data_IF_127867944582
#
_entry.id   IF_127867944582
#
_cell.length_a   1.000
_cell.length_b   1.000
_cell.length_c   1.000
_cell.angle_alpha   90.00
_cell.angle_beta   90.00
_cell.angle_gamma   90.00
#
_symmetry.space_group_name_H-M   'P 1'
#
loop_
_entity.id
_entity.type
_entity.pdbx_description
1 polymer ?
#
# COMPACT_ATOMS: atom_id res chain seq x y z
N UNK A 1 -25.26 2.06 7.16
CA UNK A 1 -24.35 1.15 8.45
C UNK A 1 -23.73 0.04 8.21
N UNK A 2 -22.16 0.08 8.01
CA UNK A 2 -21.68 -0.85 8.12
C UNK A 2 -21.85 -1.79 8.83
N UNK A 3 -21.53 -3.54 7.91
CA UNK A 3 -22.18 -4.82 8.89
C UNK A 3 -20.77 -5.41 9.76
N UNK A 4 -19.61 -5.04 9.14
CA UNK A 4 -18.35 -5.87 9.56
C UNK A 4 -17.42 -4.65 9.85
N UNK A 5 -16.65 -5.07 11.06
CA UNK A 5 -15.71 -4.10 11.65
C UNK A 5 -14.49 -4.85 11.91
N UNK A 6 -13.39 -4.73 10.81
CA UNK A 6 -11.96 -5.58 11.47
C UNK A 6 -10.99 -4.67 12.72
N UNK A 7 -10.73 -5.41 13.29
CA UNK A 7 -10.01 -4.68 14.36
C UNK A 7 -8.41 -4.59 13.70
N UNK A 8 -7.91 -3.33 13.75
CA UNK A 8 -6.51 -2.70 12.97
C UNK A 8 -5.43 -2.26 14.01
N UNK A 9 -4.22 -2.85 13.51
CA UNK A 9 -3.04 -2.51 14.68
C UNK A 9 -2.53 -1.46 13.56
N UNK A 10 -1.42 -0.84 14.52
CA UNK A 10 -0.82 0.40 13.82
C UNK A 10 -0.19 1.66 14.92
N UNK A 11 0.70 2.83 13.99
CA UNK A 11 1.19 3.46 14.80
C UNK A 11 -0.42 4.36 15.17
N UNK A 12 -0.33 4.67 16.36
CA UNK A 12 -1.73 5.36 16.90
C UNK A 12 -2.19 6.56 16.59
N UNK A 13 -1.60 7.68 17.03
CA UNK A 13 -1.70 8.94 15.53
C UNK A 13 -1.66 8.83 14.29
N UNK A 14 -0.76 7.79 13.17
CA UNK A 14 -1.52 8.17 12.26
C UNK A 14 -2.98 7.59 11.76
N UNK A 15 -3.42 6.08 12.70
CA UNK A 15 -4.51 6.15 12.52
C UNK A 15 -5.70 6.84 13.32
N UNK A 16 -5.24 7.73 14.31
CA UNK A 16 -6.29 9.14 14.69
C UNK A 16 -6.63 9.85 13.30
N UNK A 17 -5.40 10.34 13.11
CA UNK A 17 -5.09 10.98 11.49
C UNK A 17 -6.32 10.08 9.90
N UNK A 18 -6.36 9.14 10.28
CA UNK A 18 -7.14 8.75 9.22
C UNK A 18 -8.90 8.44 9.65
N UNK A 19 -8.91 8.74 11.04
CA UNK A 19 -10.13 8.40 11.90
C UNK A 19 -11.09 9.52 11.83
N UNK A 20 -10.32 11.15 12.18
CA UNK A 20 -11.01 12.07 11.88
C UNK A 20 -11.92 12.75 11.02
N UNK A 21 -12.84 11.70 10.31
CA UNK A 21 -12.71 11.97 9.09
C UNK A 21 -14.46 10.98 8.68
N UNK A 22 -15.54 11.57 9.21
CA UNK A 22 -16.53 10.25 9.63
C UNK A 22 -17.16 10.41 7.83
N UNK A 23 -16.86 10.86 6.90
CA UNK A 23 -17.67 10.99 6.25
C UNK A 23 -16.52 10.28 4.80
N UNK A 24 -15.36 9.66 5.31
CA UNK A 24 -14.05 9.55 4.30
C UNK A 24 -14.50 8.21 3.97
N UNK A 25 -13.51 8.03 2.69
CA UNK A 25 -13.25 6.68 1.87
C UNK A 25 -14.80 6.33 1.05
N UNK A 26 -14.08 6.24 -0.45
CA UNK A 26 -15.09 5.37 -0.82
C UNK A 26 -15.75 4.23 -0.34
N UNK A 27 -16.98 3.75 -0.36
CA UNK A 27 -17.63 2.44 -0.35
C UNK A 27 -16.56 1.17 -0.33
N UNK A 28 -15.74 1.35 -0.21
CA UNK A 28 -14.53 0.44 -0.64
C UNK A 28 -14.04 0.49 0.87
N UNK A 29 -13.17 1.09 1.01
CA UNK A 29 -12.50 1.20 2.70
C UNK A 29 -12.45 2.78 3.82
N UNK A 30 -12.36 2.19 5.04
CA UNK A 30 -12.56 3.41 6.23
C UNK A 30 -11.82 3.10 7.03
N UNK A 31 -11.65 3.72 7.75
CA UNK A 31 -10.93 3.64 9.51
C UNK A 31 -12.01 4.09 10.11
N UNK A 32 -12.42 3.55 11.67
CA UNK A 32 -13.26 4.37 12.60
C UNK A 32 -12.15 4.28 13.52
N UNK A 33 -12.58 5.09 14.58
CA UNK A 33 -11.50 4.93 16.13
C UNK A 33 -12.93 4.48 17.56
N UNK A 34 -12.57 3.77 18.33
CA UNK A 34 -13.82 3.66 19.10
C UNK A 34 -13.39 4.09 20.53
N UNK A 35 -13.19 5.41 21.37
CA UNK A 35 -13.61 5.45 22.78
C UNK A 35 -14.00 5.31 23.68
N UNK A 36 -15.03 4.39 23.47
CA UNK A 36 -16.30 3.91 24.64
C UNK A 36 -15.24 2.66 25.80
N UNK A 37 -14.88 2.27 24.65
CA UNK A 37 -14.38 0.72 25.90
C UNK A 37 -12.65 0.65 26.44
N UNK A 38 -11.87 1.73 26.47
CA UNK A 38 -10.74 2.18 27.81
C UNK A 38 -10.35 3.16 27.38
N UNK A 39 -9.07 3.32 28.34
CA UNK A 39 -8.06 4.06 28.59
C UNK A 39 -7.55 4.55 27.23
N UNK A 40 -7.73 3.33 26.47
CA UNK A 40 -7.04 3.49 24.98
C UNK A 40 -8.09 3.33 23.87
N UNK A 41 -7.62 4.00 22.53
CA UNK A 41 -8.49 4.25 21.38
C UNK A 41 -8.50 2.53 20.73
N UNK A 42 -9.35 1.77 20.34
CA UNK A 42 -9.56 0.89 19.68
C UNK A 42 -9.58 1.26 18.11
N UNK A 43 -9.51 0.60 16.90
CA UNK A 43 -8.95 1.26 15.63
C UNK A 43 -9.88 0.14 14.93
N UNK A 44 -10.83 0.78 14.10
CA UNK A 44 -11.83 -0.96 13.12
C UNK A 44 -11.40 -0.30 11.34
N UNK A 45 -10.73 -1.59 10.36
CA UNK A 45 -11.12 -1.29 9.08
C UNK A 45 -12.61 -1.21 8.47
N UNK A 46 -13.20 -0.88 8.30
CA UNK A 46 -14.52 -1.29 7.60
C UNK A 46 -14.95 -0.78 6.08
N UNK A 47 -15.65 -1.77 5.24
CA UNK A 47 -15.97 -1.42 3.60
C UNK A 47 -17.62 -1.67 3.20
N UNK A 48 -18.17 -1.19 2.86
CA UNK A 48 -19.46 -1.31 2.45
C UNK A 48 -19.81 -2.41 1.18
N UNK A 49 -18.39 -3.08 1.13
CA UNK A 49 -18.18 -4.30 0.08
C UNK A 49 -18.13 -5.35 0.88
N UNK A 50 -18.41 -5.28 2.57
CA UNK A 50 -18.65 -6.05 3.23
C UNK A 50 -20.01 -6.25 3.66
N UNK A 51 -21.23 -5.10 3.63
CA UNK A 51 -22.11 -5.18 3.44
C UNK A 51 -23.27 -6.63 3.34
N UNK A 52 -22.50 -7.12 1.88
CA UNK A 52 -23.40 -8.18 1.41
C UNK A 52 -22.76 -9.61 1.90
N UNK A 53 -21.94 -9.77 2.57
CA UNK A 53 -20.84 -10.94 3.09
C UNK A 53 -21.62 -11.25 4.43
N UNK A 54 -22.74 -12.39 4.13
CA UNK A 54 -22.80 -13.29 5.26
C UNK A 54 -22.32 -13.98 6.57
N UNK A 55 -21.69 -14.11 6.04
CA UNK A 55 -20.49 -15.18 6.61
C UNK A 55 -19.36 -14.56 7.75
N UNK A 56 -18.96 -14.69 8.74
CA UNK A 56 -17.64 -13.81 9.34
C UNK A 56 -16.64 -14.45 9.21
N UNK A 57 -16.18 -15.60 8.63
CA UNK A 57 -15.09 -15.99 7.90
C UNK A 57 -14.35 -15.15 6.71
N UNK A 58 -15.73 -15.41 5.65
CA UNK A 58 -15.51 -15.38 4.67
C UNK A 58 -15.41 -13.44 4.97
N UNK A 59 -16.14 -12.85 5.22
CA UNK A 59 -15.67 -10.90 5.93
C UNK A 59 -14.41 -10.69 6.25
N UNK A 60 -13.70 -11.91 7.08
CA UNK A 60 -12.08 -11.74 7.58
C UNK A 60 -11.28 -11.98 6.33
N UNK A 61 -11.31 -12.39 5.57
CA UNK A 61 -10.44 -12.56 4.39
C UNK A 61 -11.13 -11.48 3.20
N UNK A 62 -12.20 -11.50 3.33
CA UNK A 62 -12.28 -9.89 2.14
C UNK A 62 -11.86 -8.69 3.10
N UNK A 63 -12.14 -8.64 4.30
CA UNK A 63 -11.65 -7.21 4.98
C UNK A 63 -10.12 -7.11 4.77
N UNK A 64 -9.37 -8.15 5.13
CA UNK A 64 -7.61 -8.39 4.94
C UNK A 64 -7.36 -8.37 3.26
N UNK A 65 -8.07 -8.61 1.98
CA UNK A 65 -7.65 -8.41 1.07
C UNK A 65 -7.64 -7.11 0.75
N UNK A 66 -9.00 -5.94 1.07
CA UNK A 66 -9.30 -4.27 1.38
C UNK A 66 -8.08 -3.65 1.68
N UNK A 67 -7.67 -4.49 2.87
CA UNK A 67 -6.49 -3.49 4.09
C UNK A 67 -5.41 -3.84 3.16
N UNK A 68 -4.88 -5.05 2.81
CA UNK A 68 -3.57 -4.89 1.98
C UNK A 68 -3.72 -3.68 0.79
N UNK A 69 -4.90 -3.54 -0.08
CA UNK A 69 -5.00 -2.62 -0.89
C UNK A 69 -5.04 -1.21 -0.23
N UNK A 70 -5.77 -1.08 0.25
CA UNK A 70 -5.73 0.35 1.43
C UNK A 70 -3.86 0.61 2.17
N UNK A 71 -2.99 -0.33 2.16
CA UNK A 71 -1.78 -0.41 2.99
C UNK A 71 -1.12 -0.11 1.55
N UNK A 72 -1.38 -0.33 0.43
CA UNK A 72 -1.16 0.01 -0.63
C UNK A 72 -0.48 1.03 -1.60
N UNK A 73 -2.56 1.88 -0.94
CA UNK A 73 -2.76 3.09 -1.82
C UNK A 73 -1.70 4.12 -0.80
N UNK A 74 -1.89 3.90 0.79
CA UNK A 74 -1.12 4.51 2.00
C UNK A 74 0.48 4.73 1.72
N UNK A 75 1.05 3.64 1.35
CA UNK A 75 2.23 3.31 1.01
C UNK A 75 2.84 4.39 -0.81
N UNK A 76 2.13 4.44 -1.31
CA UNK A 76 2.04 5.42 -2.89
C UNK A 76 2.06 6.31 -2.75
N UNK A 77 1.07 7.15 -1.57
CA UNK A 77 1.05 8.22 -1.06
C UNK A 77 1.86 8.61 -0.37
N UNK A 78 2.98 8.22 0.31
CA UNK A 78 3.45 8.50 1.56
C UNK A 78 3.04 8.97 2.40
N UNK A 79 2.07 7.92 2.56
CA UNK A 79 0.96 8.83 3.63
C UNK A 79 1.42 7.53 5.44
N UNK A 80 1.88 6.50 5.31
CA UNK A 80 1.62 5.47 5.99
C UNK A 80 4.06 4.81 6.07
N UNK A 81 4.13 5.09 7.26
CA UNK A 81 5.68 4.86 7.27
C UNK A 81 5.38 2.84 7.89
N UNK A 82 4.76 2.43 8.63
CA UNK A 82 3.78 1.30 8.77
C UNK A 82 2.89 0.86 8.21
N UNK A 83 2.55 -0.33 7.79
CA UNK A 83 1.49 -0.79 7.47
C UNK A 83 0.30 -1.56 8.16
N UNK A 84 -1.02 -1.00 8.08
CA UNK A 84 -2.06 -1.29 9.43
C UNK A 84 -1.96 -2.77 9.24
N UNK A 85 -1.71 -3.57 10.34
CA UNK A 85 -2.15 -4.89 10.62
C UNK A 85 -3.17 -5.52 10.85
N UNK A 86 -4.00 -6.29 10.14
CA UNK A 86 -4.79 -7.19 10.31
C UNK A 86 -5.42 -8.14 11.87
N UNK A 87 -6.66 -7.40 12.52
CA UNK A 87 -6.82 -8.40 13.98
C UNK A 87 -8.18 -9.10 13.76
N UNK A 88 -9.01 -9.46 14.64
CA UNK A 88 -10.45 -9.95 14.36
C UNK A 88 -11.39 -9.37 13.67
N UNK A 89 -12.35 -9.89 13.61
CA UNK A 89 -13.90 -8.92 13.03
C UNK A 89 -14.53 -9.25 13.66
N UNK A 90 -15.45 -8.97 13.95
CA UNK A 90 -16.63 -8.43 14.48
C UNK A 90 -18.08 -7.26 13.79
N UNK A 91 -18.93 -8.25 14.21
CA UNK A 91 -20.58 -7.60 13.65
C UNK A 91 -20.38 -5.76 14.27
N UNK A 92 -21.07 -4.85 13.65
CA UNK A 92 -20.86 -3.70 13.84
C UNK A 92 -22.41 -3.48 14.97
N UNK A 93 -22.50 -3.29 15.81
CA UNK A 93 -24.03 -3.52 16.78
C UNK A 93 -24.11 -2.60 17.16
N UNK A 94 -23.32 -1.20 17.85
CA UNK A 94 -23.91 0.11 18.09
C UNK A 94 -22.85 1.45 17.78
N UNK A 95 -22.28 1.48 16.71
CA UNK A 95 -21.36 2.57 16.12
C UNK A 95 -21.86 4.01 15.82
N UNK A 96 -22.27 5.05 16.90
CA UNK A 96 -22.32 6.23 16.78
C UNK A 96 -21.56 7.13 16.40
N UNK A 97 -21.15 7.34 15.73
CA UNK A 97 -20.18 8.65 14.73
C UNK A 97 -19.89 9.83 15.78
N UNK A 98 -19.20 10.14 16.54
CA UNK A 98 -18.48 11.37 17.04
C UNK A 98 -17.71 12.05 16.22
N UNK A 99 -18.05 12.96 15.58
CA UNK A 99 -17.30 14.13 14.65
C UNK A 99 -16.35 14.64 15.13
N UNK A 100 -15.04 15.49 14.95
CA UNK A 100 -14.43 16.48 14.50
C UNK A 100 -12.73 16.29 15.32
N UNK A 101 -12.39 16.61 13.90
CA UNK A 101 -11.12 17.62 14.15
C UNK A 101 -10.25 17.59 12.33
N UNK A 102 -9.83 18.74 12.22
CA UNK A 102 -9.73 18.68 10.73
C UNK A 102 -8.18 18.59 10.87
N UNK A 103 -7.30 17.83 10.09
CA UNK A 103 -5.80 17.79 9.48
C UNK A 103 -5.75 16.69 8.23
N UNK A 104 -5.51 17.30 7.00
CA UNK A 104 -5.07 16.29 5.99
C UNK A 104 -6.57 16.12 4.71
N UNK A 105 -7.16 17.00 4.66
CA UNK A 105 -8.20 17.12 3.32
C UNK A 105 -7.89 16.61 2.14
N UNK A 106 -6.45 17.43 1.90
CA UNK A 106 -6.03 17.29 0.43
C UNK A 106 -5.79 15.90 -0.13
N UNK A 107 -5.11 14.32 1.12
CA UNK A 107 -4.91 13.42 0.89
C UNK A 107 -6.46 12.13 0.74
N UNK A 108 -7.57 13.11 1.20
CA UNK A 108 -8.75 12.08 1.15
C UNK A 108 -9.02 12.43 -0.44
N UNK A 109 -9.26 13.21 -1.15
CA UNK A 109 -9.22 12.86 -2.79
C UNK A 109 -8.45 11.79 -3.63
N UNK A 110 -6.71 11.67 -3.40
CA UNK A 110 -5.72 11.22 -4.05
C UNK A 110 -6.31 9.22 -3.09
N UNK A 111 -6.54 9.06 -1.80
CA UNK A 111 -7.15 7.45 -1.66
C UNK A 111 -8.56 7.16 -2.30
N UNK A 112 -9.34 7.89 -2.17
CA UNK A 112 -10.57 7.56 -3.01
C UNK A 112 -10.50 7.72 -4.65
N UNK A 113 -10.03 8.47 -4.96
CA UNK A 113 -9.51 7.76 -6.46
C UNK A 113 -8.73 6.96 -7.05
N UNK A 114 -7.88 6.97 -5.89
CA UNK A 114 -6.81 5.29 -6.28
C UNK A 114 -7.29 4.23 -5.90
N UNK A 115 -8.55 3.92 -4.68
CA UNK A 115 -9.29 3.15 -4.57
C UNK A 115 -9.60 2.40 -5.08
N UNK A 116 -10.59 3.40 -5.91
CA UNK A 116 -12.06 3.22 -7.16
C UNK A 116 -11.31 3.23 -8.59
N UNK A 117 -9.98 3.42 -8.82
CA UNK A 117 -9.21 3.58 -9.91
C UNK A 117 -8.88 1.95 -9.96
N UNK A 118 -8.88 1.53 -8.93
CA UNK A 118 -8.50 -0.11 -9.10
C UNK A 118 -8.83 -1.22 -10.39
N UNK A 119 -10.33 -0.60 -10.14
CA UNK A 119 -11.15 -1.39 -11.31
C UNK A 119 -11.14 -0.95 -12.66
N UNK A 120 -10.30 0.30 -12.27
CA UNK A 120 -10.91 1.53 -14.07
C UNK A 120 -9.47 0.86 -14.80
N UNK A 121 -8.34 0.41 -14.58
CA UNK A 121 -6.88 0.24 -15.13
C UNK A 121 -6.46 -1.54 -14.71
N UNK A 122 -5.75 -2.16 -16.03
CA UNK A 122 -5.69 -3.50 -15.88
C UNK A 122 -4.62 -3.40 -14.85
N UNK A 123 -4.08 -4.93 -14.10
CA UNK A 123 -2.83 -4.72 -13.11
C UNK A 123 -2.86 -3.67 -12.45
N UNK A 124 -3.48 -2.63 -12.13
CA UNK A 124 -3.33 -1.58 -11.40
C UNK A 124 -3.54 -1.76 -9.82
N UNK A 125 -4.88 -2.62 -9.49
CA UNK A 125 -5.31 -3.91 -8.25
C UNK A 125 -3.93 -4.95 -8.08
N UNK A 126 -3.30 -5.16 -9.16
CA UNK A 126 -2.00 -6.25 -8.65
C UNK A 126 -0.95 -5.38 -8.09
N UNK A 127 -0.92 -3.92 -8.43
CA UNK A 127 0.31 -3.41 -7.87
C UNK A 127 0.24 -2.90 -7.15
N UNK A 128 -1.34 -2.48 -6.31
CA UNK A 128 -1.20 -1.97 -4.83
C UNK A 128 -1.41 -3.61 -4.12
N UNK A 129 -2.10 -4.35 -4.38
CA UNK A 129 -1.72 -5.68 -3.66
C UNK A 129 -0.24 -5.94 -3.53
N UNK A 130 0.61 -5.90 -4.14
CA UNK A 130 2.18 -6.49 -4.13
C UNK A 130 2.58 -5.26 -3.12
N UNK A 131 2.56 -4.04 -3.54
CA UNK A 131 2.92 -3.10 -2.91
C UNK A 131 2.25 -3.03 -1.37
N UNK A 132 1.24 -3.19 -1.30
CA UNK A 132 0.29 -2.99 -0.04
C UNK A 132 0.78 -4.59 1.38
N UNK A 133 1.30 -5.89 0.35
CA UNK A 133 1.46 -7.10 1.20
C UNK A 133 2.90 -6.86 2.14
N UNK A 134 3.40 -6.51 0.88
CA UNK A 134 4.42 -6.25 1.85
C UNK A 134 5.16 -5.19 2.00
N UNK A 135 4.87 -3.23 2.20
CA UNK A 135 4.66 -2.82 2.27
C UNK A 135 6.07 -1.54 1.60
N UNK A 136 6.96 -1.62 2.74
CA UNK A 136 8.25 -1.33 3.28
C UNK A 136 9.47 -2.64 2.49
N UNK A 137 9.00 -3.61 3.21
CA UNK A 137 9.88 -4.53 2.78
C UNK A 137 9.47 -5.63 1.54
N UNK A 138 8.86 -4.96 1.02
CA UNK A 138 8.57 -5.85 -0.64
C UNK A 138 10.31 -6.21 -1.26
N UNK A 139 10.35 -7.66 -1.50
CA UNK A 139 11.41 -8.02 -2.19
C UNK A 139 11.52 -7.90 -3.46
N UNK A 140 12.85 -9.07 -3.89
CA UNK A 140 13.02 -8.53 -5.15
C UNK A 140 12.24 -8.89 -6.29
N UNK A 141 11.30 -10.39 -6.27
CA UNK A 141 10.65 -11.01 -6.53
C UNK A 141 9.11 -10.22 -6.71
N UNK A 142 8.74 -9.65 -6.22
CA UNK A 142 7.25 -8.58 -5.91
C UNK A 142 7.82 -7.16 -6.81
N UNK A 143 9.14 -6.81 -6.35
CA UNK A 143 9.93 -5.35 -7.24
C UNK A 143 9.70 -5.88 -8.36
N UNK A 144 9.75 -6.89 -8.85
CA UNK A 144 9.90 -7.44 -10.21
C UNK A 144 8.76 -7.51 -11.00
N UNK A 145 8.00 -7.95 -10.65
CA UNK A 145 6.36 -8.41 -10.54
C UNK A 145 6.09 -6.89 -11.21
N UNK A 146 6.13 -6.06 -10.26
CA UNK A 146 5.51 -4.43 -10.19
C UNK A 146 6.72 -3.95 -11.47
N UNK A 147 7.49 -4.45 -11.56
CA UNK A 147 8.33 -3.58 -13.44
C UNK A 147 8.07 -4.32 -14.09
N UNK A 148 7.38 -5.30 -14.17
CA UNK A 148 7.01 -6.36 -15.80
C UNK A 148 5.47 -5.41 -15.70
N UNK A 149 4.68 -5.36 -14.57
CA UNK A 149 3.56 -4.66 -14.77
C UNK A 149 3.74 -2.87 -15.63
N UNK A 150 4.85 -2.70 -14.88
CA UNK A 150 4.91 -0.99 -15.81
C UNK A 150 5.54 -1.13 -16.99
N UNK A 151 6.55 -2.05 -17.18
CA UNK A 151 7.30 -2.06 -18.39
C UNK A 151 6.06 -2.39 -19.67
N UNK A 152 5.09 -3.35 -19.27
CA UNK A 152 4.17 -3.37 -20.21
C UNK A 152 3.20 -2.10 -20.01
N UNK A 153 2.77 -0.95 -18.95
CA UNK A 153 1.96 -0.06 -19.23
C UNK A 153 2.42 1.10 -19.80
N UNK A 154 3.58 1.51 -19.33
CA UNK A 154 4.33 2.69 -19.44
C UNK A 154 5.06 2.13 -20.94
N UNK A 155 5.86 1.36 -21.36
CA UNK A 155 6.61 1.05 -22.28
C UNK A 155 8.42 1.42 -21.56
N UNK A 156 9.33 0.98 -21.98
CA UNK A 156 10.53 1.26 -21.97
C UNK A 156 11.44 2.88 -22.13
N UNK A 157 10.51 3.38 -23.00
CA UNK A 157 11.16 4.63 -23.17
C UNK A 157 10.21 5.64 -21.92
N UNK A 158 9.47 5.45 -21.36
CA UNK A 158 8.89 6.52 -20.40
C UNK A 158 9.81 5.74 -19.22
N UNK A 159 9.72 4.60 -18.97
CA UNK A 159 10.66 4.08 -17.31
C UNK A 159 11.99 4.95 -17.83
N UNK A 160 12.47 5.03 -19.21
CA UNK A 160 13.89 5.87 -18.84
C UNK A 160 13.64 7.20 -18.76
N UNK A 161 12.60 7.78 -19.28
CA UNK A 161 12.49 9.41 -18.68
C UNK A 161 12.16 9.35 -17.29
N UNK A 162 11.29 8.77 -16.77
CA UNK A 162 10.79 8.57 -14.78
C UNK A 162 12.60 8.71 -13.90
N UNK A 163 13.37 7.67 -14.85
CA UNK A 163 14.64 7.68 -14.07
C UNK A 163 15.92 7.63 -15.01
N UNK A 164 16.48 6.71 -15.36
CA UNK A 164 17.11 6.58 -16.32
C UNK A 164 17.38 5.08 -16.75
N UNK A 165 17.86 4.99 -18.15
CA UNK A 165 17.95 3.35 -18.70
C UNK A 165 18.62 2.75 -17.87
N UNK A 166 19.94 3.75 -17.61
CA UNK A 166 21.34 2.92 -16.61
C UNK A 166 20.41 2.35 -15.29
N UNK A 167 19.39 3.03 -14.99
CA UNK A 167 18.92 2.12 -13.31
C UNK A 167 18.47 1.06 -13.87
N UNK A 168 17.80 1.47 -14.45
CA UNK A 168 16.74 -0.18 -14.89
C UNK A 168 17.40 -1.54 -15.27
N UNK A 169 18.29 -1.08 -16.11
CA UNK A 169 19.63 -1.78 -16.22
C UNK A 169 20.17 -2.58 -15.35
N UNK A 170 20.76 -1.75 -14.16
CA UNK A 170 20.93 -1.97 -12.97
C UNK A 170 20.24 -2.70 -12.15
N UNK A 171 19.15 -2.37 -12.06
CA UNK A 171 17.74 -3.30 -11.36
C UNK A 171 17.36 -4.67 -11.64
N UNK A 172 17.14 -4.40 -13.49
CA UNK A 172 16.47 -5.61 -13.46
C UNK A 172 17.97 -6.56 -13.68
N UNK A 173 19.45 -6.28 -13.81
CA UNK A 173 20.33 -7.00 -13.50
C UNK A 173 20.32 -7.56 -12.23
N UNK A 174 20.45 -6.99 -11.23
CA UNK A 174 20.67 -7.25 -9.89
C UNK A 174 19.13 -8.29 -9.09
N UNK A 175 18.19 -8.01 -9.49
CA UNK A 175 16.78 -9.27 -9.62
C UNK A 175 16.60 -10.12 -10.49
N UNK A 176 17.94 -10.48 -11.05
CA UNK A 176 17.39 -12.04 -12.00
C UNK A 176 18.85 -12.52 -11.52
N UNK A 177 20.20 -11.99 -10.43
CA UNK A 177 20.92 -12.77 -9.89
C UNK A 177 21.09 -13.00 -8.46
N UNK A 178 21.24 -14.42 -8.26
CA UNK A 178 21.16 -14.78 -7.03
C UNK A 178 22.13 -14.16 -5.49
N UNK A 179 23.82 -13.82 -5.57
CA UNK A 179 24.23 -12.92 -5.77
C UNK A 179 23.84 -12.22 -4.35
N UNK A 180 23.27 -10.77 -5.04
CA UNK A 180 22.28 -10.13 -4.12
C UNK A 180 21.02 -10.13 -3.96
N UNK A 181 20.60 -10.72 -4.60
CA UNK A 181 19.06 -10.97 -4.42
C UNK A 181 18.40 -12.32 -3.03
N UNK A 182 19.79 -13.25 -2.86
CA UNK A 182 19.56 -14.31 -2.40
C UNK A 182 18.86 -15.36 -2.83
N UNK A 183 17.93 -15.69 -2.21
CA UNK A 183 16.47 -17.00 -2.61
C UNK A 183 15.76 -16.60 -2.84
N UNK A 184 15.35 -14.71 -3.28
CA UNK A 184 14.66 -14.05 -3.71
C UNK A 184 14.64 -13.58 -5.18
N UNK A 185 16.17 -14.43 -5.83
CA UNK A 185 16.67 -14.04 -7.41
C UNK A 185 15.42 -15.17 -7.63
N UNK A 186 14.93 -14.21 -9.54
CA UNK A 186 14.44 -14.62 -9.97
C UNK A 186 14.94 -16.25 -10.97
N UNK A 187 16.58 -16.14 -10.23
CA UNK A 187 17.31 -17.68 -11.21
C UNK A 187 18.06 -18.11 -9.87
N UNK A 188 17.71 -18.99 -9.61
CA UNK A 188 18.88 -20.03 -8.49
C UNK A 188 20.34 -19.74 -9.31
N UNK A 189 20.57 -20.48 -10.39
CA UNK A 189 21.98 -20.06 -10.61
C UNK A 189 22.04 -19.01 -11.39
N UNK A 190 22.55 -17.68 -11.56
CA UNK A 190 23.81 -16.84 -12.33
C UNK A 190 24.03 -17.05 -13.82
N UNK A 191 23.27 -16.39 -14.65
CA UNK A 191 24.15 -16.55 -15.83
C UNK A 191 25.41 -16.02 -16.16
N UNK A 192 25.76 -14.93 -15.78
CA UNK A 192 26.98 -14.06 -15.47
C UNK A 192 27.22 -13.61 -14.41
N UNK A 193 28.42 -12.83 -14.36
CA UNK A 193 28.48 -11.40 -13.45
C UNK A 193 27.97 -10.41 -13.89
N UNK A 194 27.83 -9.90 -12.94
CA UNK A 194 26.74 -8.48 -12.70
C UNK A 194 27.73 -7.84 -11.85
N UNK A 195 28.76 -6.40 -12.89
CA UNK A 195 29.80 -5.30 -12.37
C UNK A 195 28.91 -4.37 -11.96
N UNK A 196 27.50 -4.14 -11.78
CA UNK A 196 26.96 -2.85 -11.08
C UNK A 196 25.42 -3.35 -10.56
N UNK A 197 25.57 -3.68 -9.28
CA UNK A 197 23.94 -3.84 -8.74
C UNK A 197 23.56 -2.80 -8.47
N UNK A 198 22.32 -3.06 -7.53
CA UNK A 198 21.38 -1.72 -6.85
C UNK A 198 21.09 -2.40 -5.65
N UNK A 199 21.46 -2.08 -4.33
CA UNK A 199 20.73 -2.04 -3.19
C UNK A 199 19.04 -2.34 -3.26
N UNK A 200 18.58 -3.18 -2.45
CA UNK A 200 16.99 -3.09 -2.32
C UNK A 200 16.76 -2.22 -1.84
N UNK A 201 17.28 -1.05 -1.24
CA UNK A 201 16.46 -0.43 -0.72
C UNK A 201 16.38 0.84 -1.97
N UNK A 202 17.15 0.75 -3.46
CA UNK A 202 17.52 2.24 -4.07
C UNK A 202 15.96 1.36 -5.55
N UNK A 203 16.32 0.16 -5.25
CA UNK A 203 15.16 -0.15 -5.91
C UNK A 203 13.55 -0.11 -5.89
N UNK A 204 13.44 -0.64 -4.21
CA UNK A 204 12.37 0.17 -3.66
C UNK A 204 11.97 1.57 -4.19
N UNK A 205 12.73 2.08 -3.53
CA UNK A 205 12.77 3.84 -4.56
C UNK A 205 12.22 3.92 -5.67
N UNK A 206 13.27 3.29 -6.84
CA UNK A 206 13.23 3.15 -8.44
C UNK A 206 11.38 2.85 -7.92
N UNK A 207 11.43 1.74 -8.04
CA UNK A 207 10.00 0.78 -8.11
C UNK A 207 8.61 1.68 -8.08
N UNK A 208 8.98 2.39 -6.49
CA UNK A 208 8.06 3.27 -5.85
C UNK A 208 7.54 4.31 -6.71
N UNK A 209 8.70 5.46 -7.16
CA UNK A 209 8.50 6.29 -7.83
C UNK A 209 8.12 5.91 -9.33
N UNK A 210 8.52 5.05 -10.06
CA UNK A 210 7.83 4.61 -11.71
C UNK A 210 6.52 4.69 -10.84
N UNK A 211 6.01 3.95 -10.08
CA UNK A 211 4.55 3.29 -9.76
C UNK A 211 3.76 5.08 -9.62
N UNK A 212 4.21 5.65 -9.23
CA UNK A 212 3.61 7.17 -8.72
C UNK A 212 4.03 8.18 -10.03
N UNK A 213 4.62 8.08 -10.62
CA UNK A 213 4.80 8.78 -11.60
C UNK A 213 3.51 8.01 -12.81
N UNK A 214 3.22 6.99 -13.07
CA UNK A 214 1.92 6.24 -13.45
C UNK A 214 0.42 6.64 -12.82
N UNK A 215 0.32 6.73 -11.72
CA UNK A 215 -0.84 6.73 -10.90
C UNK A 215 -1.08 8.69 -11.17
N UNK A 216 -0.40 9.20 -11.03
CA UNK A 216 -0.31 10.79 -11.38
C UNK A 216 -0.88 10.65 -12.58
N UNK A 217 -0.27 10.29 -13.75
CA UNK A 217 -0.65 10.45 -15.09
C UNK A 217 -2.13 9.56 -15.51
N UNK A 218 -2.27 8.52 -14.95
CA UNK A 218 -3.61 7.71 -14.97
C UNK A 218 -4.52 8.20 -14.52
N UNK A 219 -4.06 8.94 -12.90
CA UNK A 219 -5.81 9.52 -12.45
C UNK A 219 -5.31 11.02 -12.66
N UNK A 220 -4.81 11.44 -12.68
CA UNK A 220 -4.94 13.19 -13.16
C UNK A 220 -4.45 13.64 -11.61
N UNK A 221 -3.65 12.97 -10.87
CA UNK A 221 -3.47 13.35 -8.91
C UNK A 221 -2.04 13.94 -9.05
N UNK A 222 -1.87 14.47 -8.21
CA UNK A 222 -0.42 14.91 -7.61
C UNK A 222 0.14 14.54 -6.57
N UNK A 223 0.95 13.70 -6.23
CA UNK A 223 1.64 13.26 -5.03
C UNK A 223 2.63 14.00 -4.68
N UNK A 224 3.26 14.62 -3.63
CA UNK A 224 3.67 15.88 -3.28
C UNK A 224 4.46 14.92 -2.26
N UNK A 225 6.11 15.46 -2.84
CA UNK A 225 7.33 14.97 -1.67
C UNK A 225 7.40 13.44 -2.37
N UNK A 226 7.56 13.28 -3.38
CA UNK A 226 7.94 11.87 -4.21
C UNK A 226 9.22 11.80 -3.75
N UNK A 227 10.38 12.46 -3.69
CA UNK A 227 12.17 12.18 -3.22
C UNK A 227 11.39 12.12 -1.55
N UNK A 228 10.96 12.69 -0.64
CA UNK A 228 10.64 11.89 0.82
C UNK A 228 10.41 10.71 1.13
N UNK A 229 11.08 9.89 1.29
CA UNK A 229 11.27 8.45 1.79
C UNK A 229 11.79 9.23 3.32
N UNK A 230 10.61 8.79 4.01
CA UNK A 230 11.12 9.10 5.24
C UNK A 230 12.08 7.84 6.03
N UNK A 231 12.94 8.25 6.48
CA UNK A 231 14.28 7.47 6.89
C UNK A 231 13.04 6.19 7.78
N UNK A 232 13.12 5.07 7.89
CA UNK A 232 12.71 3.83 8.11
C UNK A 232 12.64 3.84 9.78
N UNK A 233 12.15 3.93 10.44
CA UNK A 233 11.64 3.81 11.57
C UNK A 233 11.36 2.56 12.09
N UNK A 234 12.66 1.24 12.01
CA UNK A 234 12.17 0.04 12.17
C UNK A 234 11.30 0.05 13.98
N UNK A 235 9.99 -0.20 14.02
CA UNK A 235 8.96 0.08 14.85
C UNK A 235 8.84 -1.49 15.36
N UNK A 236 8.61 -1.77 16.70
CA UNK A 236 9.06 -3.34 16.98
C UNK A 236 7.98 -4.33 16.39
N UNK A 237 6.63 -3.38 16.22
CA UNK A 237 5.78 -4.39 15.17
C UNK A 237 5.45 -4.57 14.03
N UNK A 238 6.92 -4.10 13.43
CA UNK A 238 7.03 -4.72 12.25
C UNK A 238 7.37 -5.87 11.84
N UNK A 239 8.04 -6.59 12.91
CA UNK A 239 8.32 -8.02 13.01
C UNK A 239 7.26 -8.98 13.81
N UNK A 240 6.08 -8.84 13.48
CA UNK A 240 4.92 -9.17 13.76
C UNK A 240 3.86 -9.94 12.87
#
# INVERSE_FOLDING_TARGET
>A
MYKWLLDIYGNGSLLDSFTQFPNYGSDEGRIIVDYNLSEHPFYYFTSSLLNSVEQESEALDKAKELLVIFNGVCYLLNLTFTKFIPGSIRPNIYYKQKSDIAFYAQFRSHIDILMKGRHEHDNYHKVLRLMGRSHKNIQWMDLYKIYEILKKKLGEQKLAQITSKKNWNKFTGTANFSIEAGDEARHAIPNKDIKDTMPIDEARKLIKTACQNWVEEAFNIKINNKLYFPEYISLDFDNI
#
